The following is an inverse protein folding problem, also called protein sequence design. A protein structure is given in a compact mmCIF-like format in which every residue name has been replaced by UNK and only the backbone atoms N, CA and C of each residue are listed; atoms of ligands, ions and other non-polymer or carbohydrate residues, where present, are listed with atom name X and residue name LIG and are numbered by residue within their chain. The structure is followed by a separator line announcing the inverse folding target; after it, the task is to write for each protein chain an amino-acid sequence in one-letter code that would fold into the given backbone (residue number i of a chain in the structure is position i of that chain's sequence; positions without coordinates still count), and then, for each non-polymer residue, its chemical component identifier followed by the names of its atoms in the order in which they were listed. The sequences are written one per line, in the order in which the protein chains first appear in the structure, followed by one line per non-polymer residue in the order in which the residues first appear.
data_IF_880717346955
#
_entry.id   IF_880717346955
#
_cell.length_a   1.000
_cell.length_b   1.000
_cell.length_c   1.000
_cell.angle_alpha   90.00
_cell.angle_beta   90.00
_cell.angle_gamma   90.00
#
_symmetry.space_group_name_H-M   'P 1'
#
loop_
_entity.id
_entity.type
_entity.pdbx_description
1 polymer ?
#
# COMPACT_ATOMS: atom_id res chain seq x y z
N UNK A 1 -2.96 73.51 -8.65
CA UNK A 1 -1.94 73.53 -7.35
C UNK A 1 -2.01 72.09 -6.74
N UNK A 2 -0.33 71.50 -6.89
CA UNK A 2 0.40 70.22 -6.55
C UNK A 2 -0.51 70.00 -4.82
N UNK A 3 -0.17 68.82 -4.56
CA UNK A 3 -0.07 67.87 -2.88
C UNK A 3 -1.36 66.72 -3.59
N UNK A 4 -0.88 65.25 -3.10
CA UNK A 4 0.05 64.50 -2.28
C UNK A 4 -0.16 63.29 -2.80
N UNK A 5 1.52 62.82 -2.30
CA UNK A 5 1.84 61.38 -2.28
C UNK A 5 1.09 60.17 -2.32
N UNK A 6 1.05 59.40 -3.04
CA UNK A 6 0.64 57.80 -3.30
C UNK A 6 1.51 56.55 -3.77
N UNK A 7 2.71 56.59 -2.69
CA UNK A 7 3.55 55.56 -2.78
C UNK A 7 3.91 54.66 -1.69
N UNK A 8 2.86 54.22 -1.23
CA UNK A 8 3.24 53.31 0.11
C UNK A 8 2.02 51.97 -0.19
N UNK A 9 2.58 51.18 -0.93
CA UNK A 9 1.93 49.68 -1.24
C UNK A 9 3.32 49.22 -0.91
N UNK A 10 3.49 48.76 0.13
CA UNK A 10 4.82 47.70 0.83
C UNK A 10 4.21 46.05 0.03
N UNK A 11 4.83 46.38 -0.83
CA UNK A 11 5.09 44.51 -1.52
C UNK A 11 5.37 43.52 -0.76
N UNK A 12 4.05 42.99 0.41
CA UNK A 12 4.90 42.12 0.96
C UNK A 12 4.76 40.70 0.29
N UNK A 13 5.33 39.84 -0.57
CA UNK A 13 5.36 38.82 -1.67
C UNK A 13 5.46 37.59 -0.02
N UNK A 14 4.11 37.09 0.26
CA UNK A 14 4.16 36.49 1.29
C UNK A 14 4.93 35.27 0.90
N UNK A 15 6.36 34.60 0.85
CA UNK A 15 7.04 33.58 0.33
C UNK A 15 6.29 32.60 1.53
N UNK A 16 5.81 31.67 0.93
CA UNK A 16 4.97 30.13 2.14
C UNK A 16 5.73 29.70 1.57
N UNK A 17 6.69 28.88 2.78
CA UNK A 17 7.73 28.05 2.14
C UNK A 17 6.96 26.69 2.18
N UNK A 18 7.02 26.19 0.78
CA UNK A 18 6.35 24.88 0.32
C UNK A 18 7.46 23.69 1.15
N UNK A 19 7.03 23.58 2.31
CA UNK A 19 7.62 22.76 2.93
C UNK A 19 7.32 21.42 2.58
N UNK A 20 8.52 20.91 1.68
CA UNK A 20 8.63 19.16 0.90
C UNK A 20 8.50 18.19 1.81
N UNK A 21 8.05 18.53 2.96
CA UNK A 21 7.90 17.08 3.95
C UNK A 21 6.73 16.47 3.98
N UNK A 22 6.95 14.98 3.96
CA UNK A 22 6.23 14.29 3.15
C UNK A 22 5.12 14.54 4.49
N UNK A 23 4.17 14.45 4.46
CA UNK A 23 2.85 14.40 5.73
C UNK A 23 2.71 13.13 6.52
N UNK A 24 3.86 12.93 7.07
CA UNK A 24 3.69 11.56 7.97
C UNK A 24 2.36 11.74 9.02
N UNK A 25 1.45 12.37 9.33
CA UNK A 25 0.03 12.26 10.14
C UNK A 25 -0.85 12.44 9.04
N UNK A 26 -1.02 12.96 8.32
CA UNK A 26 -1.78 12.68 7.07
C UNK A 26 -1.35 11.07 6.16
N UNK A 27 -0.41 10.83 5.94
CA UNK A 27 -0.11 9.36 5.33
C UNK A 27 -0.73 8.46 6.19
N UNK A 28 -0.39 9.05 7.37
CA UNK A 28 -0.88 7.64 8.60
C UNK A 28 -2.26 7.39 8.60
N UNK A 29 -2.64 8.16 8.06
CA UNK A 29 -4.44 8.08 8.36
C UNK A 29 -4.79 8.05 6.75
N UNK A 30 -4.09 8.05 5.56
CA UNK A 30 -4.08 8.03 4.44
C UNK A 30 -4.53 6.31 4.44
N UNK A 31 -3.57 6.04 5.02
CA UNK A 31 -3.07 4.48 5.01
C UNK A 31 -4.14 3.35 5.63
N UNK A 32 -4.96 3.95 6.82
CA UNK A 32 -6.20 3.76 7.50
C UNK A 32 -7.21 3.48 6.97
N UNK A 33 -7.31 4.21 5.87
CA UNK A 33 -8.73 4.39 5.11
C UNK A 33 -8.55 3.41 3.28
N UNK A 34 -7.18 3.04 3.28
CA UNK A 34 -7.61 2.07 2.33
C UNK A 34 -6.74 0.63 2.36
N UNK A 35 -7.84 -0.21 1.73
CA UNK A 35 -6.97 -1.35 1.55
C UNK A 35 -5.81 -1.24 0.52
N UNK A 36 -4.28 -1.32 1.21
CA UNK A 36 -3.53 -1.25 0.34
C UNK A 36 -3.09 -2.81 -0.24
N UNK A 37 -2.99 -3.01 -1.40
CA UNK A 37 -2.02 -4.49 -2.11
C UNK A 37 -0.61 -4.26 -2.55
N UNK A 38 0.69 -4.15 -1.63
CA UNK A 38 1.45 -3.89 -2.10
C UNK A 38 1.64 -5.06 -3.41
N UNK A 39 2.66 -4.75 -4.32
CA UNK A 39 3.53 -5.93 -5.33
C UNK A 39 4.35 -5.39 -5.59
N UNK A 40 5.39 -6.33 -6.13
CA UNK A 40 6.71 -5.91 -7.04
C UNK A 40 6.92 -5.11 -8.22
N UNK A 41 6.91 -4.22 -8.16
CA UNK A 41 7.22 -2.98 -9.86
C UNK A 41 7.34 -3.92 -10.55
N UNK A 42 8.86 -4.49 -10.61
CA UNK A 42 9.46 -5.72 -11.49
C UNK A 42 8.74 -7.08 -12.21
N UNK A 43 7.49 -7.22 -11.15
CA UNK A 43 7.18 -8.47 -11.25
C UNK A 43 5.23 -7.79 -12.15
N UNK A 44 5.65 -7.99 -13.41
CA UNK A 44 4.56 -7.60 -14.49
C UNK A 44 2.54 -8.50 -14.22
N UNK A 45 2.89 -9.64 -13.79
CA UNK A 45 1.47 -10.54 -13.81
C UNK A 45 1.29 -9.78 -12.67
N UNK A 46 1.73 -9.91 -11.39
CA UNK A 46 1.54 -9.43 -10.05
C UNK A 46 1.01 -7.83 -10.23
N UNK A 47 1.64 -7.08 -10.53
CA UNK A 47 1.07 -5.84 -11.07
C UNK A 47 -0.60 -5.96 -11.80
N UNK A 48 -0.82 -6.86 -12.89
CA UNK A 48 -1.87 -6.84 -13.46
C UNK A 48 -2.83 -7.67 -12.68
N UNK A 49 -2.66 -9.11 -11.90
CA UNK A 49 -3.42 -9.50 -10.85
C UNK A 49 -3.58 -8.96 -10.27
N UNK A 50 -2.40 -7.77 -9.10
CA UNK A 50 -2.79 -7.16 -7.93
C UNK A 50 -3.72 -5.84 -8.44
N UNK A 51 -3.75 -5.63 -9.81
CA UNK A 51 -4.74 -4.15 -10.19
C UNK A 51 -6.17 -4.77 -10.50
N UNK A 52 -6.50 -6.21 -11.11
CA UNK A 52 -7.30 -6.94 -10.83
C UNK A 52 -8.52 -6.78 -9.58
N UNK A 53 -7.75 -7.54 -9.21
CA UNK A 53 -7.82 -7.94 -7.67
C UNK A 53 -8.62 -6.38 -6.53
N UNK A 54 -7.21 -5.56 -6.73
CA UNK A 54 -8.16 -4.08 -6.12
C UNK A 54 -9.55 -3.92 -7.06
N UNK A 55 -9.40 -3.75 -8.62
CA UNK A 55 -10.37 -3.22 -8.81
C UNK A 55 -11.90 -3.92 -8.43
N UNK A 56 -11.67 -5.41 -8.78
CA UNK A 56 -13.12 -5.85 -8.22
C UNK A 56 -13.25 -5.96 -6.84
N UNK A 57 -12.09 -5.97 -5.36
CA UNK A 57 -12.63 -5.26 -3.98
C UNK A 57 -13.20 -4.12 -3.90
N UNK A 58 -12.45 -3.04 -5.09
CA UNK A 58 -13.27 -1.34 -5.04
C UNK A 58 -14.82 -1.56 -5.63
N UNK A 59 -15.15 -1.98 -6.32
CA UNK A 59 -16.19 -2.69 -7.16
C UNK A 59 -17.42 -3.07 -5.56
N UNK A 60 -16.91 -4.23 -5.76
CA UNK A 60 -17.93 -5.04 -4.70
C UNK A 60 -17.96 -4.65 -3.16
N UNK A 61 -16.41 -3.95 -2.74
CA UNK A 61 -16.70 -3.96 -1.43
C UNK A 61 -15.53 -2.16 -1.15
N UNK A 62 -16.95 -1.23 -1.61
CA UNK A 62 -16.37 -0.35 -2.11
C UNK A 62 -15.37 0.76 -0.35
N UNK A 63 -16.23 0.10 0.51
CA UNK A 63 -15.52 1.14 1.80
C UNK A 63 -14.36 0.41 2.12
N UNK A 64 -13.62 -0.84 1.41
CA UNK A 64 -12.22 -1.05 1.55
C UNK A 64 -11.63 0.08 0.60
N UNK A 65 -11.74 1.05 -0.21
CA UNK A 65 -10.87 1.86 -0.96
C UNK A 65 -10.11 0.97 -1.58
N UNK A 66 -9.92 -0.36 -2.07
CA UNK A 66 -9.00 -0.99 -2.49
C UNK A 66 -7.89 -0.67 -3.36
N UNK A 67 -6.40 -0.47 -3.56
CA UNK A 67 -5.70 0.13 -4.64
C UNK A 67 -4.36 -1.04 -4.84
N UNK A 68 -3.98 -0.93 -5.63
CA UNK A 68 -2.59 -1.01 -5.94
C UNK A 68 -1.66 -0.55 -4.95
N UNK A 69 -0.11 -0.28 -4.71
CA UNK A 69 0.96 0.21 -4.20
C UNK A 69 2.06 -0.33 -4.76
N UNK A 70 3.02 -0.30 -5.82
CA UNK A 70 4.03 -1.10 -6.60
C UNK A 70 5.68 -0.50 -5.44
N UNK A 71 6.00 -1.37 -4.55
CA UNK A 71 7.06 -1.73 -4.54
C UNK A 71 8.19 -1.61 -5.42
N UNK A 72 9.50 -1.43 -5.12
CA UNK A 72 10.81 -1.26 -5.74
C UNK A 72 11.31 -2.75 -6.22
N UNK A 73 11.09 -3.80 -5.34
CA UNK A 73 11.54 -4.96 -5.52
C UNK A 73 10.94 -5.38 -4.27
N UNK A 74 10.57 -6.97 -4.99
CA UNK A 74 10.20 -7.93 -3.62
C UNK A 74 10.69 -7.72 -1.92
N UNK A 75 12.05 -7.47 -1.83
CA UNK A 75 12.34 -6.84 -0.62
C UNK A 75 12.13 -6.10 -0.24
N UNK A 76 11.45 -4.86 -0.87
CA UNK A 76 10.69 -3.62 -0.61
C UNK A 76 9.46 -4.73 -0.24
N UNK A 77 9.13 -5.41 -0.57
CA UNK A 77 7.77 -5.76 -0.09
C UNK A 77 7.82 -6.47 1.02
N UNK A 78 8.75 -7.20 1.27
CA UNK A 78 8.39 -7.59 2.58
C UNK A 78 8.79 -6.79 4.19
N UNK A 79 9.83 -5.81 3.44
CA UNK A 79 10.21 -4.72 4.39
C UNK A 79 8.87 -4.25 4.68
N UNK A 80 7.87 -3.60 3.82
CA UNK A 80 6.59 -2.78 4.41
C UNK A 80 6.22 -3.75 4.88
N UNK A 81 5.75 -5.30 5.10
CA UNK A 81 5.16 -6.14 5.81
C UNK A 81 5.58 -6.37 7.31
N UNK A 82 6.94 -6.25 7.40
CA UNK A 82 7.60 -6.96 8.35
C UNK A 82 7.99 -5.22 9.17
N UNK A 83 7.51 -4.45 8.79
CA UNK A 83 7.89 -3.28 9.53
C UNK A 83 6.51 -2.35 9.81
N UNK A 84 5.22 -3.18 9.55
CA UNK A 84 3.80 -2.65 9.76
C UNK A 84 3.57 -1.56 8.72
N UNK A 85 4.02 -1.09 7.69
CA UNK A 85 4.26 -0.16 6.95
C UNK A 85 2.54 -0.16 6.25
N UNK A 86 2.70 -1.46 5.91
CA UNK A 86 1.74 -1.95 4.83
C UNK A 86 1.10 -3.15 5.60
N UNK A 87 -0.16 -3.86 4.89
CA UNK A 87 -0.94 -5.14 5.95
C UNK A 87 -1.17 -6.14 4.85
N UNK A 88 -1.40 -5.90 3.30
CA UNK A 88 -1.47 -7.33 2.66
C UNK A 88 -0.61 -6.67 1.36
N UNK A 89 -0.49 -7.99 0.71
CA UNK A 89 0.64 -8.14 -0.74
C UNK A 89 0.09 -8.98 -1.11
N UNK A 90 0.03 -8.75 -2.41
CA UNK A 90 0.51 -10.26 -3.51
C UNK A 90 1.59 -10.68 -4.02
N UNK A 91 2.29 -12.04 -4.29
CA UNK A 91 2.98 -12.33 -4.10
C UNK A 91 3.11 -13.74 -4.71
N UNK A 92 4.47 -14.38 -5.78
CA UNK A 92 4.41 -15.60 -5.67
C UNK A 92 4.13 -16.50 -4.83
N UNK A 93 3.71 -17.66 -4.73
CA UNK A 93 3.95 -18.62 -4.34
C UNK A 93 4.95 -19.36 -3.59
N UNK A 94 6.22 -19.30 -4.41
CA UNK A 94 7.34 -19.54 -3.96
C UNK A 94 7.29 -18.62 -2.71
N UNK A 95 7.42 -17.05 -3.30
CA UNK A 95 7.98 -15.98 -2.67
C UNK A 95 7.39 -16.28 -1.08
N UNK A 96 6.73 -16.20 -1.33
CA UNK A 96 5.66 -17.14 0.44
C UNK A 96 5.94 -18.04 1.06
N UNK A 97 6.21 -19.31 0.67
CA UNK A 97 6.90 -20.64 1.33
C UNK A 97 8.32 -19.91 1.36
N UNK A 98 9.18 -19.44 0.60
CA UNK A 98 10.89 -18.81 1.07
C UNK A 98 10.45 -17.94 2.17
N UNK A 99 9.84 -16.88 2.12
CA UNK A 99 9.73 -15.89 3.04
C UNK A 99 9.06 -16.50 4.69
N UNK A 100 8.24 -17.81 4.49
CA UNK A 100 7.45 -18.32 5.92
C UNK A 100 8.73 -18.99 6.36
N UNK A 101 9.76 -19.48 5.55
CA UNK A 101 10.86 -20.54 5.85
C UNK A 101 12.03 -19.75 6.24
N UNK A 102 11.92 -18.47 6.21
CA UNK A 102 13.51 -17.79 6.40
C UNK A 102 14.28 -17.82 5.67
N UNK A 103 14.06 -18.22 4.50
CA UNK A 103 14.92 -18.01 3.51
C UNK A 103 15.54 -16.99 2.88
N UNK A 104 17.01 -17.19 2.30
CA UNK A 104 17.48 -15.78 1.65
C UNK A 104 15.95 -15.56 0.53
N UNK A 105 15.97 -14.09 0.11
CA UNK A 105 16.97 -12.56 0.79
C UNK A 105 15.94 -12.31 2.31
N UNK A 106 14.97 -12.89 2.65
CA UNK A 106 13.62 -13.34 3.71
C UNK A 106 14.35 -13.23 5.04
N UNK A 107 15.66 -14.11 4.95
CA UNK A 107 16.72 -14.30 6.29
C UNK A 107 16.90 -12.63 6.88
N UNK A 108 17.00 -12.11 6.00
CA UNK A 108 17.28 -10.24 6.50
C UNK A 108 16.49 -9.64 7.13
N UNK A 109 15.18 -10.02 7.42
CA UNK A 109 14.07 -9.19 7.72
C UNK A 109 13.62 -9.73 9.00
N UNK A 110 13.48 -8.85 9.94
CA UNK A 110 12.46 -9.35 10.95
C UNK A 110 11.18 -10.28 10.98
N UNK A 111 11.33 -11.10 11.57
CA UNK A 111 10.53 -12.86 11.22
C UNK A 111 9.28 -11.92 11.46
N UNK A 112 8.10 -12.21 10.63
CA UNK A 112 6.70 -12.06 10.56
C UNK A 112 5.65 -12.76 10.11
N UNK A 113 5.02 -13.50 10.93
CA UNK A 113 3.73 -14.51 10.72
C UNK A 113 3.37 -13.86 9.72
N UNK A 114 2.78 -14.75 8.66
CA UNK A 114 2.09 -14.18 7.31
C UNK A 114 1.16 -15.09 7.29
N UNK A 115 -0.06 -14.73 6.68
CA UNK A 115 -1.47 -15.78 6.17
C UNK A 115 -1.91 -15.87 4.88
N UNK A 116 -2.10 -16.59 4.19
CA UNK A 116 -2.90 -16.67 2.77
C UNK A 116 -4.16 -15.63 3.10
N UNK A 117 -4.85 -15.12 2.12
CA UNK A 117 -6.17 -14.69 2.32
C UNK A 117 -7.09 -15.14 0.79
N UNK A 118 -6.03 -15.28 -0.10
CA UNK A 118 -6.68 -15.96 -1.44
C UNK A 118 -5.75 -16.08 -2.03
N UNK A 119 -5.56 -17.43 -3.33
CA UNK A 119 -5.01 -17.94 -3.64
C UNK A 119 -5.47 -17.89 -5.51
N UNK A 120 -4.88 -17.17 -6.38
CA UNK A 120 -5.08 -17.31 -7.77
C UNK A 120 -3.67 -17.55 -8.36
N UNK A 121 -4.00 -18.84 -9.21
CA UNK A 121 -2.86 -19.66 -10.06
C UNK A 121 -1.75 -19.52 -9.37
N UNK A 122 -0.41 -19.15 -9.57
CA UNK A 122 0.93 -18.88 -8.67
C UNK A 122 1.27 -18.08 -7.93
N UNK A 123 0.02 -17.39 -7.80
CA UNK A 123 -0.05 -16.29 -7.10
C UNK A 123 -0.72 -16.10 -5.24
N UNK A 124 -0.31 -15.99 -4.30
CA UNK A 124 -1.09 -15.57 -3.32
C UNK A 124 -0.94 -14.33 -3.09
N UNK A 125 -2.36 -13.30 -2.42
CA UNK A 125 -2.48 -12.93 -1.27
C UNK A 125 -3.03 -13.06 0.12
N UNK A 126 -1.52 -12.43 0.43
CA UNK A 126 -1.04 -12.35 1.78
C UNK A 126 -1.55 -11.32 3.19
N UNK A 127 -1.53 -11.27 4.07
CA UNK A 127 -1.58 -10.42 5.33
C UNK A 127 -0.57 -10.68 6.29
N UNK A 128 -0.08 -10.14 6.95
CA UNK A 128 -0.24 -10.25 8.17
C UNK A 128 -0.94 -11.13 8.94
N UNK A 129 -0.13 -11.74 10.47
CA UNK A 129 -1.13 -11.94 11.39
C UNK A 129 -2.05 -11.12 12.34
N UNK A 130 -1.87 -10.03 12.43
CA UNK A 130 -2.42 -8.92 12.89
C UNK A 130 -3.86 -8.63 12.37
N UNK A 131 -3.09 -8.62 10.83
CA UNK A 131 -4.85 -8.17 10.07
C UNK A 131 -6.33 -8.60 10.69
N UNK A 132 -7.19 -8.19 11.01
CA UNK A 132 -8.72 -7.97 11.11
C UNK A 132 -8.85 -9.58 10.06
N UNK A 133 -9.36 -10.46 11.02
CA UNK A 133 -9.63 -11.67 10.63
C UNK A 133 -11.03 -11.40 9.60
N UNK A 134 -11.89 -10.69 10.43
CA UNK A 134 -12.89 -10.34 9.50
C UNK A 134 -13.08 -9.80 8.13
N UNK A 135 -12.25 -8.64 8.00
CA UNK A 135 -11.72 -8.68 6.97
C UNK A 135 -11.50 -9.36 5.90
N UNK A 136 -10.02 -10.15 6.62
CA UNK A 136 -9.25 -11.15 5.57
C UNK A 136 -10.85 -12.35 4.91
N UNK A 137 -11.56 -12.53 5.57
CA UNK A 137 -12.79 -13.49 5.99
C UNK A 137 -13.49 -12.69 4.29
N UNK A 138 -13.90 -11.26 4.60
CA UNK A 138 -15.05 -10.66 3.65
C UNK A 138 -14.00 -10.64 2.26
N UNK A 139 -12.63 -10.03 2.11
CA UNK A 139 -11.72 -10.03 1.31
C UNK A 139 -11.78 -11.45 0.41
N UNK A 140 -11.40 -12.53 1.14
CA UNK A 140 -11.54 -13.99 0.66
C UNK A 140 -13.21 -13.98 -0.12
N UNK A 141 -13.94 -14.12 0.27
CA UNK A 141 -15.30 -14.51 0.65
C UNK A 141 -15.48 -13.63 -0.77
N UNK A 142 -15.51 -12.40 -1.02
CA UNK A 142 -15.49 -11.38 -2.41
C UNK A 142 -14.67 -11.91 -3.84
N UNK A 143 -13.65 -12.57 -3.01
CA UNK A 143 -12.69 -12.63 -4.09
C UNK A 143 -12.67 -14.16 -4.86
N UNK A 144 -13.48 -14.92 -4.37
CA UNK A 144 -14.14 -16.21 -4.77
C UNK A 144 -15.07 -15.84 -5.35
N UNK A 145 -15.72 -14.59 -5.19
CA UNK A 145 -17.33 -15.20 -5.81
C UNK A 145 -17.25 -14.38 -7.10
N UNK A 146 -15.82 -13.59 -7.45
CA UNK A 146 -16.04 -12.58 -8.55
C UNK A 146 -14.65 -12.47 -9.21
N UNK A 147 -13.66 -13.83 -9.16
CA UNK A 147 -12.51 -13.66 -9.70
C UNK A 147 -12.07 -15.10 -9.62
#
# INVERSE_FOLDING_TARGET
MKRRDFLQGSGAIALWPVLGHTPFPQWKVYRQLHLFIVVDREDALACDLGQAIAHTLATELPESRAMVTRARDRLRVASLLSTKQLDVALVPRSQFTAWQHNEAPYDQLEPTVLKAIFETGDYVLISRDDFLSDHAALVNQTLQSYL
#
